data_IF_715810268496
#
_entry.id   IF_715810268496
#
_cell.length_a   1.000
_cell.length_b   1.000
_cell.length_c   1.000
_cell.angle_alpha   90.00
_cell.angle_beta   90.00
_cell.angle_gamma   90.00
#
_symmetry.space_group_name_H-M   'P 1'
#
loop_
_entity.id
_entity.type
_entity.pdbx_description
1 polymer ?
#
# COMPACT_ATOMS: atom_id res chain seq x y z
N UNK A 1 -19.41 -10.34 -29.37
CA UNK A 1 -18.95 -10.30 -27.88
C UNK A 1 -18.52 -12.03 -27.99
N UNK A 2 -19.77 -12.54 -27.98
CA UNK A 2 -18.99 -14.09 -27.85
C UNK A 2 -18.11 -15.03 -28.63
N UNK A 3 -18.10 -14.22 -30.23
CA UNK A 3 -17.27 -14.72 -30.56
C UNK A 3 -15.23 -14.28 -30.56
N UNK A 4 -15.45 -13.25 -29.79
CA UNK A 4 -13.94 -12.43 -29.07
C UNK A 4 -13.18 -13.33 -27.72
N UNK A 5 -14.35 -13.49 -27.14
CA UNK A 5 -14.48 -13.89 -25.90
C UNK A 5 -13.73 -15.75 -26.38
N UNK A 6 -14.56 -16.42 -27.28
CA UNK A 6 -14.05 -17.57 -27.48
C UNK A 6 -13.05 -17.66 -28.45
N UNK A 7 -12.36 -16.93 -28.84
CA UNK A 7 -11.28 -16.39 -29.83
C UNK A 7 -9.97 -16.53 -28.39
N UNK A 8 -10.53 -15.29 -27.61
CA UNK A 8 -9.53 -15.17 -26.38
C UNK A 8 -8.97 -16.26 -25.58
N UNK A 9 -10.57 -17.02 -25.26
CA UNK A 9 -10.02 -18.22 -24.88
C UNK A 9 -9.25 -19.42 -24.94
N UNK A 10 -9.51 -19.31 -26.31
CA UNK A 10 -8.57 -21.03 -27.61
C UNK A 10 -7.36 -19.79 -27.36
N UNK A 11 -6.50 -18.64 -27.54
CA UNK A 11 -5.55 -18.26 -27.77
C UNK A 11 -4.83 -18.77 -26.45
N UNK A 12 -5.73 -18.19 -25.37
CA UNK A 12 -4.89 -18.57 -23.89
C UNK A 12 -4.62 -20.03 -23.55
N UNK A 13 -5.62 -20.72 -24.39
CA UNK A 13 -5.60 -22.14 -23.56
C UNK A 13 -4.33 -22.53 -24.62
N UNK A 14 -3.84 -22.37 -25.88
CA UNK A 14 -3.07 -23.07 -26.88
C UNK A 14 -1.91 -22.13 -26.56
N UNK A 15 -1.87 -21.18 -25.31
CA UNK A 15 -0.29 -20.81 -25.36
C UNK A 15 0.81 -21.31 -24.67
N UNK A 16 1.54 -21.27 -25.48
CA UNK A 16 2.83 -21.82 -25.52
C UNK A 16 4.24 -20.82 -25.19
N UNK A 17 4.95 -20.32 -24.23
CA UNK A 17 5.83 -19.72 -24.12
C UNK A 17 6.73 -19.96 -24.30
N UNK A 18 7.54 -21.61 -24.00
CA UNK A 18 8.38 -22.22 -23.97
C UNK A 18 7.99 -23.20 -24.96
N UNK A 19 8.96 -22.83 -26.16
CA UNK A 19 8.82 -23.74 -27.58
C UNK A 19 10.07 -24.59 -27.77
N UNK A 20 9.96 -25.96 -28.98
CA UNK A 20 10.41 -26.28 -29.33
C UNK A 20 12.14 -25.97 -29.40
N UNK A 21 12.05 -24.67 -29.93
CA UNK A 21 13.09 -23.78 -30.12
C UNK A 21 13.90 -23.74 -29.13
N UNK A 22 13.54 -23.28 -28.06
CA UNK A 22 14.08 -23.32 -26.37
C UNK A 22 14.67 -24.26 -26.05
N UNK A 23 14.24 -25.62 -26.07
CA UNK A 23 14.45 -26.78 -25.65
C UNK A 23 15.91 -27.56 -26.19
N UNK A 24 16.39 -27.23 -27.11
CA UNK A 24 17.81 -28.22 -27.73
C UNK A 24 17.07 -29.30 -28.25
N UNK A 25 17.98 -29.14 -29.30
CA UNK A 25 17.43 -30.51 -30.74
C UNK A 25 17.78 -31.90 -30.69
N UNK A 26 17.71 -32.23 -28.82
CA UNK A 26 17.91 -33.94 -28.30
C UNK A 26 16.68 -34.33 -27.92
N UNK A 27 15.64 -33.41 -27.72
CA UNK A 27 14.57 -33.84 -27.27
C UNK A 27 13.20 -34.07 -28.04
N UNK A 28 12.53 -34.87 -28.20
CA UNK A 28 11.33 -35.80 -28.57
C UNK A 28 10.10 -34.42 -28.84
N UNK A 29 9.32 -34.26 -30.27
CA UNK A 29 8.59 -33.13 -30.34
C UNK A 29 7.59 -32.88 -29.02
N UNK A 30 7.33 -34.43 -29.11
CA UNK A 30 5.75 -34.12 -28.47
C UNK A 30 6.36 -33.89 -26.94
N UNK A 31 7.40 -34.85 -26.60
CA UNK A 31 7.59 -34.15 -25.25
C UNK A 31 7.80 -33.00 -24.70
N UNK A 32 8.58 -32.19 -26.12
CA UNK A 32 9.20 -30.89 -25.69
C UNK A 32 7.37 -29.77 -25.67
N UNK A 33 6.86 -30.31 -26.22
CA UNK A 33 5.45 -29.56 -26.67
C UNK A 33 4.75 -29.57 -25.44
N UNK A 34 4.63 -30.72 -24.42
CA UNK A 34 3.89 -30.78 -23.61
C UNK A 34 4.76 -30.02 -22.38
N UNK A 35 6.08 -30.06 -22.46
CA UNK A 35 6.62 -29.89 -20.97
C UNK A 35 6.23 -28.46 -21.36
N UNK A 36 6.66 -27.57 -22.66
CA UNK A 36 6.68 -26.12 -22.74
C UNK A 36 5.07 -25.54 -21.98
N UNK A 37 3.87 -26.37 -22.32
CA UNK A 37 2.88 -25.83 -22.40
C UNK A 37 2.78 -25.89 -20.69
N UNK A 38 3.38 -27.22 -19.90
CA UNK A 38 3.60 -27.15 -18.40
C UNK A 38 3.99 -26.02 -17.24
N UNK A 39 5.48 -25.52 -18.74
CA UNK A 39 6.23 -24.78 -18.01
C UNK A 39 5.16 -23.22 -18.57
N UNK A 40 5.07 -23.44 -19.11
CA UNK A 40 3.59 -21.71 -19.27
C UNK A 40 2.80 -21.77 -18.36
N UNK A 41 2.08 -22.80 -18.26
CA UNK A 41 0.97 -22.75 -16.87
C UNK A 41 1.57 -22.85 -15.78
N UNK A 42 3.11 -23.15 -15.39
CA UNK A 42 3.45 -22.96 -13.78
C UNK A 42 3.88 -21.39 -14.05
N UNK A 43 4.84 -20.93 -14.91
CA UNK A 43 5.26 -19.38 -15.19
C UNK A 43 4.13 -18.53 -14.63
N UNK A 44 2.81 -18.29 -15.94
CA UNK A 44 1.99 -17.39 -15.61
C UNK A 44 1.22 -17.80 -14.11
N UNK A 45 1.12 -19.05 -13.33
CA UNK A 45 0.28 -19.40 -12.05
C UNK A 45 1.36 -18.51 -10.98
N UNK A 46 2.45 -19.15 -11.21
CA UNK A 46 3.77 -18.01 -10.38
C UNK A 46 3.63 -16.44 -10.70
N UNK A 47 3.81 -15.98 -11.82
CA UNK A 47 3.18 -14.77 -11.83
C UNK A 47 2.26 -14.21 -11.36
N UNK A 48 1.25 -14.80 -11.56
CA UNK A 48 -0.36 -14.66 -11.04
C UNK A 48 -0.26 -13.93 -9.25
N UNK A 49 0.56 -15.19 -8.66
CA UNK A 49 0.56 -15.47 -7.34
C UNK A 49 1.36 -14.29 -7.15
N UNK A 50 2.73 -13.78 -7.42
CA UNK A 50 3.20 -12.87 -7.22
C UNK A 50 2.88 -11.02 -7.33
N UNK A 51 2.50 -11.45 -8.49
CA UNK A 51 1.50 -10.08 -8.80
C UNK A 51 0.57 -9.52 -7.87
N UNK A 52 -0.11 -11.15 -7.45
CA UNK A 52 -1.19 -10.87 -5.99
C UNK A 52 -0.62 -10.07 -5.09
N UNK A 53 0.41 -11.19 -4.36
CA UNK A 53 1.33 -11.07 -3.19
C UNK A 53 1.95 -9.95 -3.16
N UNK A 54 2.33 -8.89 -4.22
CA UNK A 54 2.94 -7.81 -4.33
C UNK A 54 1.61 -6.88 -3.96
N UNK A 55 0.76 -6.94 -4.76
CA UNK A 55 -0.72 -5.76 -4.53
C UNK A 55 -1.01 -6.14 -3.18
N UNK A 56 -0.75 -7.42 -2.83
CA UNK A 56 -1.68 -7.53 -1.38
C UNK A 56 -0.97 -6.65 -0.33
N UNK A 57 0.29 -6.92 -0.08
CA UNK A 57 1.39 -5.99 0.39
C UNK A 57 1.30 -4.40 0.16
N UNK A 58 1.42 -4.12 -0.51
CA UNK A 58 1.28 -2.43 -1.15
C UNK A 58 -0.14 -2.15 -0.32
N UNK A 59 -1.36 -2.73 -0.65
CA UNK A 59 -2.48 -2.39 0.28
C UNK A 59 -2.27 -2.85 1.62
N UNK A 60 -2.25 -3.69 2.12
CA UNK A 60 -2.31 -4.13 3.48
C UNK A 60 -0.95 -3.26 4.34
N UNK A 61 0.11 -2.36 3.60
CA UNK A 61 1.06 -2.17 4.58
C UNK A 61 0.60 -0.65 5.27
N UNK A 62 0.10 -0.25 6.40
CA UNK A 62 -0.19 0.85 6.82
C UNK A 62 0.80 2.19 6.02
N UNK A 63 0.57 3.14 5.40
CA UNK A 63 1.30 4.15 4.83
C UNK A 63 1.43 4.94 6.47
N UNK A 64 2.92 5.05 6.55
CA UNK A 64 3.03 6.26 7.22
C UNK A 64 3.02 7.92 6.92
N UNK A 65 1.42 8.20 7.37
CA UNK A 65 1.25 9.48 6.83
C UNK A 65 1.24 10.80 8.28
N UNK A 66 2.62 11.45 8.00
CA UNK A 66 2.46 12.37 9.22
C UNK A 66 1.03 13.70 8.55
N UNK A 67 0.76 13.54 10.13
CA UNK A 67 -0.49 14.79 10.39
C UNK A 67 0.23 15.98 10.82
N UNK A 68 -0.24 17.27 10.35
CA UNK A 68 0.27 18.19 10.84
C UNK A 68 -0.63 18.81 11.48
N UNK A 69 -0.40 19.77 12.86
CA UNK A 69 -1.44 20.39 13.65
C UNK A 69 -1.44 21.91 13.52
N UNK A 70 -1.61 22.71 12.39
CA UNK A 70 -1.20 23.87 12.67
C UNK A 70 -2.10 24.90 14.03
N UNK A 71 -1.51 25.51 15.36
CA UNK A 71 -1.52 26.24 16.44
C UNK A 71 -2.61 25.04 17.24
N UNK A 72 -2.62 23.77 17.58
CA UNK A 72 -3.50 23.25 18.25
C UNK A 72 -3.89 23.93 19.44
N UNK A 73 -5.55 23.74 19.74
CA UNK A 73 -5.74 24.17 21.32
C UNK A 73 -5.02 23.35 22.15
N UNK A 74 -5.18 23.65 23.29
CA UNK A 74 -4.25 22.96 24.67
C UNK A 74 -5.25 21.81 24.97
N UNK A 75 -6.56 21.43 24.53
CA UNK A 75 -7.36 20.60 24.87
C UNK A 75 -6.38 19.21 23.55
N UNK A 76 -6.76 19.32 22.18
CA UNK A 76 -6.54 19.01 20.58
C UNK A 76 -4.87 18.19 21.44
N UNK A 77 -3.83 19.53 22.10
CA UNK A 77 -2.29 19.36 22.30
C UNK A 77 -2.26 18.13 23.22
N UNK A 78 -3.23 17.75 24.47
CA UNK A 78 -3.42 17.06 25.32
C UNK A 78 -3.99 15.81 25.40
N UNK A 79 -5.04 15.74 24.23
CA UNK A 79 -5.64 14.40 23.32
C UNK A 79 -4.55 13.61 22.40
N UNK A 80 -3.63 14.82 21.94
CA UNK A 80 -3.19 14.20 21.05
C UNK A 80 -1.09 13.77 21.49
N UNK A 81 -0.74 14.65 22.88
CA UNK A 81 0.17 13.24 23.19
C UNK A 81 -0.42 12.44 24.21
N UNK A 82 -1.64 12.58 24.17
CA UNK A 82 -2.14 10.90 25.03
C UNK A 82 -1.80 9.85 24.00
N UNK A 83 -2.21 10.43 22.77
CA UNK A 83 -2.25 9.34 21.39
C UNK A 83 -1.60 8.90 21.14
N UNK A 84 -0.07 9.94 20.76
CA UNK A 84 0.59 9.58 19.92
C UNK A 84 2.20 9.72 20.89
N UNK A 85 2.01 9.84 22.29
CA UNK A 85 3.35 9.98 22.80
C UNK A 85 4.71 10.69 22.53
N UNK A 86 5.50 9.80 22.21
CA UNK A 86 6.84 10.49 22.00
C UNK A 86 6.83 10.59 20.22
N UNK A 87 5.79 9.52 19.30
CA UNK A 87 6.01 10.41 18.26
C UNK A 87 5.41 11.49 18.02
N UNK A 88 4.90 12.23 18.76
CA UNK A 88 4.31 13.63 18.50
C UNK A 88 5.85 14.45 18.17
N UNK A 89 6.40 15.03 17.08
CA UNK A 89 7.53 16.14 17.16
C UNK A 89 6.35 17.31 17.15
N UNK A 90 6.89 18.18 17.92
CA UNK A 90 6.67 19.74 18.27
C UNK A 90 7.65 20.87 17.60
N UNK A 91 7.15 21.33 16.39
CA UNK A 91 8.46 22.05 16.08
C UNK A 91 7.98 23.65 16.58
N UNK A 92 8.86 23.82 17.65
CA UNK A 92 8.87 24.95 18.51
C UNK A 92 9.21 26.02 17.96
N UNK A 93 7.75 26.81 16.79
CA UNK A 93 7.96 28.10 15.70
C UNK A 93 7.39 29.23 16.75
N UNK A 94 6.78 28.76 18.03
CA UNK A 94 6.66 29.84 18.96
C UNK A 94 6.84 29.62 20.47
N UNK A 95 7.65 30.21 21.14
CA UNK A 95 7.88 30.06 22.50
C UNK A 95 6.74 30.03 23.60
N UNK A 96 5.53 30.22 23.21
CA UNK A 96 4.07 31.05 24.31
C UNK A 96 3.19 30.82 23.35
N UNK A 97 2.38 29.85 23.57
CA UNK A 97 0.54 30.43 23.21
C UNK A 97 0.19 31.25 24.15
N UNK A 98 -0.23 31.83 23.63
CA UNK A 98 -1.46 33.13 24.47
C UNK A 98 -2.40 32.81 25.30
N UNK A 99 -2.56 32.53 26.58
CA UNK A 99 -3.15 32.23 27.60
C UNK A 99 -4.35 33.14 27.09
N UNK A 100 -5.60 33.25 27.43
CA UNK A 100 -6.72 33.32 27.68
C UNK A 100 -6.95 34.31 29.08
N UNK A 101 -7.44 35.34 29.62
CA UNK A 101 -7.29 35.74 30.75
C UNK A 101 -7.76 34.48 31.74
N UNK A 102 -6.54 34.58 32.46
CA UNK A 102 -7.10 33.51 33.96
C UNK A 102 -7.21 34.49 34.99
N UNK A 103 -6.71 35.68 35.04
CA UNK A 103 -7.22 36.32 36.39
C UNK A 103 -8.26 37.90 35.91
N UNK A 104 -9.63 37.62 36.34
CA UNK A 104 -10.63 38.78 36.30
C UNK A 104 -10.27 39.04 37.95
N UNK A 105 -9.80 40.23 37.81
CA UNK A 105 -9.61 41.62 39.25
C UNK A 105 -11.07 41.97 39.40
N UNK A 106 -11.99 41.62 39.93
CA UNK A 106 -12.60 42.44 40.61
C UNK A 106 -12.48 43.30 41.66
N UNK A 107 -11.84 44.65 42.15
CA UNK A 107 -11.71 45.30 43.28
C UNK A 107 -13.06 45.77 43.80
N UNK A 108 -13.24 45.68 45.10
CA UNK A 108 -13.95 45.88 46.07
C UNK A 108 -13.33 47.21 46.89
N UNK A 109 -13.66 48.15 46.60
CA UNK A 109 -13.42 49.39 47.63
C UNK A 109 -14.19 49.28 48.76
N UNK A 110 -13.80 49.29 50.14
CA UNK A 110 -14.42 49.70 51.03
C UNK A 110 -14.91 51.01 51.41
N UNK A 111 -15.49 51.61 51.94
CA UNK A 111 -15.91 53.09 52.18
C UNK A 111 -15.58 53.48 54.00
#
# INVERSE_FOLDING_TARGET
MRSLIKLLRTTLIDLNLFSLRDMGSGTDRITAKHLGRWATRLYIALFISGLSFLTIYSVVQPQVVTKTFNRPSFSIYNDSKQKYGDELKCPCSVIASPYDQFIEIEPIFHK
#
